data_IF_401149273646
#
_entry.id   IF_401149273646
#
_cell.length_a   1.000
_cell.length_b   1.000
_cell.length_c   1.000
_cell.angle_alpha   90.00
_cell.angle_beta   90.00
_cell.angle_gamma   90.00
#
_symmetry.space_group_name_H-M   'P 1'
#
loop_
_entity.id
_entity.type
_entity.pdbx_description
1 polymer ?
#
# COMPACT_ATOMS: atom_id res chain seq x y z
N UNK A 1 -24.49 34.93 -1.81
CA UNK A 1 -23.39 35.40 -0.54
C UNK A 1 -22.73 36.28 -1.68
N UNK A 2 -21.87 35.26 -3.07
CA UNK A 2 -20.91 35.93 -3.64
C UNK A 2 -21.73 37.34 -4.10
N UNK A 3 -23.14 36.93 -4.71
CA UNK A 3 -23.68 38.47 -5.15
C UNK A 3 -23.78 39.95 -3.90
N UNK A 4 -23.83 39.64 -3.02
CA UNK A 4 -23.18 40.52 -1.36
C UNK A 4 -21.72 40.69 -1.69
N UNK A 5 -20.89 40.33 -2.07
CA UNK A 5 -19.37 40.37 -2.03
C UNK A 5 -19.26 41.17 -3.23
N UNK A 6 -19.70 40.67 -4.30
CA UNK A 6 -19.44 41.62 -5.34
C UNK A 6 -20.37 43.21 -5.10
N UNK A 7 -21.32 43.42 -4.73
CA UNK A 7 -22.21 44.83 -4.41
C UNK A 7 -20.87 45.36 -2.72
N UNK A 8 -20.54 45.11 -2.47
CA UNK A 8 -19.28 45.26 -1.39
C UNK A 8 -18.36 45.77 -1.96
N UNK A 9 -17.86 44.98 -2.74
CA UNK A 9 -16.43 45.61 -4.10
C UNK A 9 -16.89 46.73 -4.36
N UNK A 10 -17.92 46.76 -5.25
CA UNK A 10 -18.22 47.45 -6.10
C UNK A 10 -18.14 49.41 -5.29
N UNK A 11 -18.96 49.22 -4.01
CA UNK A 11 -18.92 49.89 -3.03
C UNK A 11 -17.48 50.24 -2.68
N UNK A 12 -16.73 49.44 -1.74
CA UNK A 12 -15.23 50.10 -2.24
C UNK A 12 -14.57 50.60 -2.69
N UNK A 13 -14.61 50.48 -4.06
CA UNK A 13 -14.01 51.02 -5.22
C UNK A 13 -14.25 52.05 -5.43
N UNK A 14 -16.16 52.77 -5.48
CA UNK A 14 -16.51 53.85 -5.54
C UNK A 14 -16.12 54.89 -4.52
N UNK A 15 -15.75 54.61 -3.32
CA UNK A 15 -15.58 54.80 -1.99
C UNK A 15 -14.00 55.42 -2.10
N UNK A 16 -12.99 54.20 -2.64
CA UNK A 16 -11.75 54.69 -2.89
C UNK A 16 -11.66 55.61 -4.22
N UNK A 17 -12.07 56.06 -4.79
CA UNK A 17 -11.83 57.03 -5.72
C UNK A 17 -12.71 58.74 -5.33
N UNK A 18 -13.51 58.56 -4.49
CA UNK A 18 -14.55 59.84 -3.75
C UNK A 18 -13.19 60.45 -2.82
N UNK A 19 -12.18 58.86 -1.99
CA UNK A 19 -11.41 59.47 -1.10
C UNK A 19 -9.95 60.62 -1.67
N UNK A 20 -9.69 60.03 -2.85
CA UNK A 20 -8.71 60.43 -3.49
C UNK A 20 -9.15 61.40 -3.82
N UNK A 21 -9.97 61.77 -4.62
CA UNK A 21 -10.55 63.31 -5.23
C UNK A 21 -10.53 64.17 -4.38
N UNK A 22 -11.11 63.83 -2.82
CA UNK A 22 -11.04 64.63 -1.62
C UNK A 22 -9.84 65.10 -1.23
N UNK A 23 -9.00 64.34 -1.20
CA UNK A 23 -8.10 65.07 -1.13
C UNK A 23 -7.01 65.68 -1.85
N UNK A 24 -6.99 65.51 -2.65
CA UNK A 24 -6.95 66.23 -3.92
C UNK A 24 -7.01 68.01 -4.35
N UNK A 25 -8.58 67.81 -3.91
CA UNK A 25 -9.16 69.51 -3.54
C UNK A 25 -9.75 70.48 -2.28
N UNK A 26 -9.48 69.55 -0.87
CA UNK A 26 -9.72 69.79 0.07
C UNK A 26 -8.66 69.99 0.66
N UNK A 27 -7.58 70.72 1.03
CA UNK A 27 -6.57 70.76 2.34
C UNK A 27 -7.17 71.78 3.33
N UNK A 28 -6.34 71.57 4.71
CA UNK A 28 -6.67 71.99 6.05
C UNK A 28 -6.92 70.82 7.03
N UNK A 29 -7.19 71.28 8.69
CA UNK A 29 -7.57 70.19 9.40
C UNK A 29 -8.97 69.50 9.12
N UNK A 30 -10.30 70.36 8.77
CA UNK A 30 -10.97 70.38 8.41
C UNK A 30 -10.93 69.06 7.24
N UNK A 31 -10.84 69.13 6.23
CA UNK A 31 -9.99 68.21 4.91
C UNK A 31 -9.47 66.76 5.44
N UNK A 32 -8.45 67.36 6.15
CA UNK A 32 -7.84 65.93 6.88
C UNK A 32 -8.54 64.99 7.63
N UNK A 33 -9.68 65.74 8.85
CA UNK A 33 -10.45 65.20 9.49
C UNK A 33 -11.66 64.04 8.69
N UNK A 34 -12.10 64.84 7.49
CA UNK A 34 -12.96 64.00 6.50
C UNK A 34 -12.22 62.92 5.92
N UNK A 35 -10.86 63.17 5.40
CA UNK A 35 -10.31 62.27 5.28
C UNK A 35 -10.00 61.18 5.99
N UNK A 36 -9.96 61.13 7.29
CA UNK A 36 -10.01 60.09 8.72
C UNK A 36 -10.87 59.09 8.37
N UNK A 37 -11.95 60.00 8.29
CA UNK A 37 -13.50 59.10 8.90
C UNK A 37 -13.50 58.61 7.35
N UNK A 38 -13.13 59.46 6.55
CA UNK A 38 -13.49 58.33 5.59
C UNK A 38 -12.66 56.85 4.87
N UNK A 39 -11.37 56.96 5.69
CA UNK A 39 -10.81 55.96 5.42
C UNK A 39 -10.65 54.79 6.70
N UNK A 40 -11.66 55.29 7.93
CA UNK A 40 -12.21 54.69 8.76
C UNK A 40 -13.57 53.40 8.41
N UNK A 41 -14.31 54.38 7.48
CA UNK A 41 -15.12 53.84 7.23
C UNK A 41 -15.25 52.82 5.63
N UNK A 42 -14.26 53.00 5.12
CA UNK A 42 -13.20 52.41 4.24
C UNK A 42 -12.96 51.20 4.69
N UNK A 43 -12.39 51.11 5.91
CA UNK A 43 -11.91 49.67 6.54
C UNK A 43 -12.71 49.04 6.89
N UNK A 44 -13.57 49.67 7.54
CA UNK A 44 -15.05 48.51 7.82
C UNK A 44 -15.66 48.51 6.96
N UNK A 45 -15.78 48.72 5.82
CA UNK A 45 -16.37 47.99 4.83
C UNK A 45 -15.23 47.27 4.15
N UNK A 46 -14.37 47.30 4.20
CA UNK A 46 -13.14 46.03 4.00
C UNK A 46 -13.36 44.81 5.22
N UNK A 47 -13.24 45.01 6.23
CA UNK A 47 -13.85 44.23 6.78
C UNK A 47 -14.87 42.98 7.19
N UNK A 48 -15.89 43.92 6.46
CA UNK A 48 -17.13 43.29 6.39
C UNK A 48 -17.00 42.45 5.19
N UNK A 49 -16.47 42.90 4.29
CA UNK A 49 -16.16 42.08 3.05
C UNK A 49 -15.05 40.65 3.21
N UNK A 50 -14.30 40.99 3.90
CA UNK A 50 -13.61 39.97 4.25
C UNK A 50 -14.26 38.87 5.65
N UNK A 51 -15.07 39.35 6.01
CA UNK A 51 -15.74 38.51 6.73
C UNK A 51 -17.06 37.46 6.08
N UNK A 52 -17.23 38.54 5.14
CA UNK A 52 -18.07 37.45 4.28
C UNK A 52 -17.08 36.56 3.37
N UNK A 53 -16.10 36.62 2.79
CA UNK A 53 -15.26 35.36 2.24
C UNK A 53 -15.02 34.54 3.44
N UNK A 54 -14.67 35.26 4.58
CA UNK A 54 -14.28 33.98 5.15
C UNK A 54 -15.71 33.12 5.43
N UNK A 55 -16.73 33.16 5.92
CA UNK A 55 -18.13 33.09 5.88
C UNK A 55 -18.22 31.95 4.60
N UNK A 56 -18.57 32.78 3.64
CA UNK A 56 -18.38 31.56 2.03
C UNK A 56 -17.64 30.40 1.72
N UNK A 57 -16.08 30.71 2.29
CA UNK A 57 -15.29 29.58 2.48
C UNK A 57 -15.33 28.41 3.48
N UNK A 58 -15.72 29.13 4.94
CA UNK A 58 -16.39 28.34 5.96
C UNK A 58 -17.18 27.23 5.56
N UNK A 59 -18.09 27.80 4.83
CA UNK A 59 -19.78 26.98 4.25
C UNK A 59 -19.30 26.24 3.33
N UNK A 60 -18.61 26.58 1.88
CA UNK A 60 -18.07 26.12 1.02
C UNK A 60 -17.56 24.43 0.97
N UNK A 61 -15.94 25.10 2.37
CA UNK A 61 -15.06 23.51 2.32
C UNK A 61 -16.33 23.28 3.34
N UNK A 62 -16.83 23.05 4.24
CA UNK A 62 -17.91 22.36 5.43
C UNK A 62 -18.66 21.51 4.70
N UNK A 63 -19.72 21.85 4.32
CA UNK A 63 -20.86 21.72 3.05
C UNK A 63 -19.91 20.36 2.41
N UNK A 64 -18.79 20.56 1.58
CA UNK A 64 -18.65 19.86 0.69
C UNK A 64 -18.05 18.53 1.43
N UNK A 65 -17.34 18.63 3.36
CA UNK A 65 -16.92 17.81 3.15
C UNK A 65 -18.01 16.67 4.14
N UNK A 66 -19.07 17.72 5.01
CA UNK A 66 -20.50 16.82 5.29
C UNK A 66 -20.64 16.05 4.12
N UNK A 67 -21.29 16.26 3.13
CA UNK A 67 -21.81 16.01 2.03
C UNK A 67 -21.36 14.58 1.56
N UNK A 68 -19.82 14.60 1.55
CA UNK A 68 -19.11 13.38 1.13
C UNK A 68 -18.96 12.39 2.08
N UNK A 69 -18.94 12.53 3.15
CA UNK A 69 -19.35 11.84 4.20
C UNK A 69 -20.22 11.37 4.77
N UNK A 70 -21.64 12.14 4.31
CA UNK A 70 -22.77 11.65 4.32
C UNK A 70 -23.10 10.71 3.20
N UNK A 71 -22.32 10.84 1.79
CA UNK A 71 -23.00 9.42 1.12
C UNK A 71 -21.84 8.63 1.16
N UNK A 72 -21.05 8.35 2.03
CA UNK A 72 -19.85 7.63 2.27
C UNK A 72 -20.87 6.35 3.46
N UNK A 73 -21.45 6.96 4.73
CA UNK A 73 -22.69 6.56 5.76
C UNK A 73 -23.83 6.10 4.72
N UNK A 74 -24.33 6.47 4.00
CA UNK A 74 -25.24 6.16 3.31
C UNK A 74 -25.06 4.65 2.69
N UNK A 75 -24.31 5.15 1.76
CA UNK A 75 -23.66 3.57 1.04
C UNK A 75 -23.54 2.64 1.92
N UNK A 76 -22.65 3.05 3.26
CA UNK A 76 -22.68 1.63 4.15
C UNK A 76 -23.35 1.13 4.36
N UNK A 77 -24.89 2.48 4.59
CA UNK A 77 -26.14 1.69 5.51
C UNK A 77 -26.84 0.74 4.03
N UNK A 78 -27.06 1.22 3.46
CA UNK A 78 -27.52 0.13 2.33
C UNK A 78 -26.77 -1.10 1.76
N UNK A 79 -25.34 -1.07 1.87
CA UNK A 79 -24.45 -2.35 1.85
C UNK A 79 -25.27 -3.37 3.03
N UNK A 80 -25.30 -2.94 4.16
CA UNK A 80 -25.63 -3.42 5.41
C UNK A 80 -26.87 -4.26 5.20
N UNK A 81 -27.74 -3.32 4.35
CA UNK A 81 -29.33 -3.60 4.64
C UNK A 81 -29.24 -5.42 3.24
N UNK A 82 -28.44 -4.80 2.28
CA UNK A 82 -28.11 -5.99 1.26
C UNK A 82 -27.57 -7.17 1.75
N UNK A 83 -26.65 -7.05 2.58
CA UNK A 83 -26.26 -8.30 3.67
C UNK A 83 -27.26 -9.04 4.46
N UNK A 84 -27.95 -8.59 4.64
CA UNK A 84 -28.81 -9.10 5.61
C UNK A 84 -28.68 -8.39 7.62
N UNK A 85 -28.09 -7.22 7.62
CA UNK A 85 -28.06 -6.39 8.50
C UNK A 85 -28.97 -5.40 8.96
N UNK A 86 -29.31 -5.16 10.18
CA UNK A 86 -30.14 -4.04 11.03
C UNK A 86 -28.92 -2.78 11.17
N UNK A 87 -29.35 -1.53 10.64
CA UNK A 87 -28.19 -0.67 11.35
C UNK A 87 -29.13 -0.15 12.12
N UNK A 88 -28.63 0.27 13.33
CA UNK A 88 -29.53 1.17 14.08
C UNK A 88 -28.86 2.90 14.04
N UNK A 89 -28.89 4.13 15.00
CA UNK A 89 -28.76 4.95 14.91
C UNK A 89 -27.42 5.58 15.31
N UNK A 90 -26.35 5.17 16.12
CA UNK A 90 -25.72 4.86 17.08
C UNK A 90 -24.79 4.59 16.21
N UNK A 91 -24.71 3.83 14.83
CA UNK A 91 -23.99 3.14 13.86
C UNK A 91 -23.85 1.62 14.07
N UNK A 92 -24.00 1.29 15.16
CA UNK A 92 -24.33 -0.34 15.41
C UNK A 92 -25.14 -0.99 14.22
N UNK A 93 -24.09 -2.67 13.84
CA UNK A 93 -24.99 -3.25 12.74
C UNK A 93 -25.25 -4.58 13.57
N UNK A 94 -26.57 -4.81 13.21
CA UNK A 94 -26.93 -6.25 14.39
C UNK A 94 -26.69 -7.14 12.79
N UNK A 95 -27.16 -8.68 12.99
CA UNK A 95 -27.44 -9.36 12.18
C UNK A 95 -28.60 -10.12 12.37
N UNK A 96 -30.08 -10.16 11.18
CA UNK A 96 -31.13 -10.30 11.38
C UNK A 96 -31.22 -11.86 11.13
N UNK A 97 -30.37 -12.52 11.02
CA UNK A 97 -30.39 -14.19 11.41
C UNK A 97 -30.74 -14.52 9.77
N UNK A 98 -31.49 -13.85 8.55
CA UNK A 98 -31.93 -14.51 7.28
C UNK A 98 -31.26 -14.65 6.56
N UNK A 99 -30.01 -14.37 6.47
CA UNK A 99 -28.77 -14.33 5.43
C UNK A 99 -27.06 -15.20 6.15
N UNK A 100 -26.78 -15.98 4.68
CA UNK A 100 -25.58 -16.45 5.30
C UNK A 100 -24.74 -15.65 5.02
N UNK A 101 -24.49 -14.36 4.99
CA UNK A 101 -23.46 -13.25 4.57
C UNK A 101 -23.37 -12.52 5.73
N UNK A 102 -23.62 -12.10 6.38
CA UNK A 102 -23.86 -11.08 7.72
C UNK A 102 -23.78 -12.13 9.43
N UNK A 103 -21.96 -12.16 9.28
CA UNK A 103 -21.59 -13.28 10.64
C UNK A 103 -21.59 -12.06 11.81
N UNK A 104 -21.56 -12.18 12.82
CA UNK A 104 -21.00 -11.31 14.07
C UNK A 104 -20.57 -10.51 13.99
N UNK A 105 -18.79 -11.12 13.47
CA UNK A 105 -17.52 -10.33 13.05
C UNK A 105 -17.77 -9.64 11.82
N UNK A 106 -18.87 -9.34 11.20
CA UNK A 106 -18.76 -8.88 10.07
C UNK A 106 -19.82 -7.49 10.79
N UNK A 107 -20.44 -7.83 10.91
CA UNK A 107 -21.75 -7.15 11.49
C UNK A 107 -21.10 -6.32 12.57
N UNK A 108 -19.59 -6.92 13.51
CA UNK A 108 -18.81 -5.75 14.07
C UNK A 108 -17.72 -5.15 13.45
N UNK A 109 -17.32 -5.63 12.30
CA UNK A 109 -16.62 -4.99 11.45
C UNK A 109 -17.39 -3.34 10.90
N UNK A 110 -18.52 -3.58 10.60
CA UNK A 110 -19.09 -2.68 9.82
C UNK A 110 -19.64 -1.47 10.73
N UNK A 111 -20.00 -2.09 12.02
CA UNK A 111 -19.97 -0.77 13.02
C UNK A 111 -19.22 -0.27 13.29
N UNK A 112 -17.97 -0.64 13.42
CA UNK A 112 -16.35 0.08 13.92
C UNK A 112 -16.62 1.30 12.72
N UNK A 113 -16.40 0.95 11.39
CA UNK A 113 -16.78 2.10 10.04
C UNK A 113 -17.53 2.82 10.41
N UNK A 114 -18.99 2.08 10.53
CA UNK A 114 -19.96 3.89 10.65
C UNK A 114 -19.58 4.51 11.49
N UNK A 115 -19.68 3.89 12.76
CA UNK A 115 -19.28 4.67 14.04
C UNK A 115 -18.44 5.91 13.79
N UNK A 116 -17.39 4.99 12.97
CA UNK A 116 -16.35 5.70 13.17
C UNK A 116 -16.61 7.17 12.18
N UNK A 117 -17.19 6.90 10.85
CA UNK A 117 -17.88 7.70 10.32
C UNK A 117 -18.71 8.68 10.70
N UNK A 118 -19.63 8.07 11.52
CA UNK A 118 -20.58 9.31 12.00
C UNK A 118 -19.63 10.38 13.34
N UNK A 119 -18.95 9.34 14.03
CA UNK A 119 -18.07 10.49 14.57
C UNK A 119 -17.09 11.90 13.63
N UNK A 120 -16.78 11.46 12.89
CA UNK A 120 -16.08 11.85 11.42
C UNK A 120 -16.81 13.45 11.41
N UNK A 121 -18.00 12.73 10.77
CA UNK A 121 -19.34 13.53 10.42
C UNK A 121 -19.75 14.71 11.47
N UNK A 122 -19.87 14.50 12.75
CA UNK A 122 -20.02 15.12 14.32
C UNK A 122 -19.09 16.03 14.57
N UNK A 123 -17.67 15.91 13.81
CA UNK A 123 -16.64 16.25 14.59
C UNK A 123 -16.20 17.64 13.43
N UNK A 124 -16.81 17.64 12.26
CA UNK A 124 -16.63 18.17 10.64
C UNK A 124 -17.83 19.21 11.31
N UNK A 125 -19.08 18.56 11.18
CA UNK A 125 -19.97 19.49 11.54
C UNK A 125 -20.17 20.73 12.64
N UNK A 126 -19.32 20.61 13.84
CA UNK A 126 -18.70 21.26 14.96
C UNK A 126 -17.69 21.85 14.43
N UNK A 127 -16.67 21.49 13.93
CA UNK A 127 -15.82 22.44 13.55
C UNK A 127 -16.28 23.72 12.47
N UNK A 128 -16.94 23.52 11.51
CA UNK A 128 -17.78 23.98 10.53
C UNK A 128 -18.81 25.40 11.38
N UNK A 129 -19.40 24.62 12.91
CA UNK A 129 -19.94 25.54 13.34
C UNK A 129 -19.33 26.90 14.30
N UNK A 130 -17.79 26.22 14.81
CA UNK A 130 -17.37 26.76 15.50
C UNK A 130 -16.51 28.14 14.40
N UNK A 131 -16.28 27.48 13.89
CA UNK A 131 -15.39 28.32 12.88
C UNK A 131 -16.52 29.64 11.76
N UNK A 132 -17.80 29.24 12.18
CA UNK A 132 -18.90 30.41 11.91
C UNK A 132 -19.11 31.46 12.97
N UNK A 133 -18.69 30.89 14.15
CA UNK A 133 -18.64 31.42 15.19
C UNK A 133 -17.88 32.47 15.52
N UNK A 134 -16.77 32.57 14.75
CA UNK A 134 -15.26 33.39 14.76
C UNK A 134 -14.22 32.46 16.10
N UNK A 135 -14.75 31.54 16.49
CA UNK A 135 -13.72 31.20 17.84
C UNK A 135 -12.65 30.38 16.76
N UNK A 136 -11.39 31.04 17.67
CA UNK A 136 -10.02 29.97 16.99
C UNK A 136 -9.90 29.38 18.31
N UNK A 137 -10.80 28.21 17.73
CA UNK A 137 -10.33 26.67 17.92
C UNK A 137 -8.96 26.13 17.53
N UNK A 138 -8.26 26.05 18.53
CA UNK A 138 -6.61 25.85 18.86
C UNK A 138 -6.37 24.96 17.87
N UNK A 139 -7.22 24.12 17.06
CA UNK A 139 -6.90 22.94 16.05
C UNK A 139 -7.08 23.40 14.44
N UNK A 140 -5.81 24.06 13.90
CA UNK A 140 -5.66 23.63 12.76
C UNK A 140 -6.12 22.79 12.42
N UNK A 141 -7.32 22.01 11.54
CA UNK A 141 -7.54 20.64 10.99
C UNK A 141 -7.42 21.14 9.44
N UNK A 142 -5.83 20.94 9.10
CA UNK A 142 -5.32 21.58 7.68
C UNK A 142 -6.31 20.45 6.78
N UNK A 143 -6.15 20.43 5.66
CA UNK A 143 -6.78 19.50 4.50
C UNK A 143 -5.89 18.05 4.69
N UNK A 144 -4.21 18.47 5.29
CA UNK A 144 -3.97 17.03 5.83
C UNK A 144 -4.28 16.01 6.89
N UNK A 145 -5.29 16.60 7.81
CA UNK A 145 -5.65 16.23 9.22
C UNK A 145 -6.77 15.34 9.03
N UNK A 146 -7.57 15.31 8.00
CA UNK A 146 -8.34 14.24 7.05
C UNK A 146 -7.14 12.82 6.82
N UNK A 147 -7.15 11.56 7.47
CA UNK A 147 -6.78 11.14 6.64
C UNK A 147 -7.20 10.53 4.95
N UNK A 148 -7.01 11.05 3.94
CA UNK A 148 -6.97 10.59 2.83
C UNK A 148 -7.04 9.16 1.94
N UNK A 149 -8.10 8.36 2.84
CA UNK A 149 -8.04 6.98 3.01
C UNK A 149 -9.77 6.94 2.80
N UNK A 150 -9.63 6.88 1.29
CA UNK A 150 -11.22 6.03 0.57
C UNK A 150 -11.63 5.33 1.89
N UNK A 151 -12.93 5.90 2.86
CA UNK A 151 -13.54 4.89 3.38
C UNK A 151 -14.29 3.55 2.85
N UNK A 152 -13.27 2.66 2.63
CA UNK A 152 -14.08 1.48 2.08
C UNK A 152 -14.94 0.89 2.54
N UNK A 153 -15.90 0.86 2.42
CA UNK A 153 -17.27 0.34 2.47
C UNK A 153 -16.95 -1.44 2.53
N UNK A 154 -16.47 -2.62 3.36
CA UNK A 154 -16.29 -3.83 2.77
C UNK A 154 -17.60 -4.29 1.97
N UNK A 155 -17.40 -4.83 0.95
CA UNK A 155 -18.01 -5.42 0.03
C UNK A 155 -18.18 -6.53 -0.17
N UNK A 156 -19.19 -8.00 -0.36
CA UNK A 156 -19.50 -8.80 -0.49
C UNK A 156 -17.90 -9.73 -0.92
N UNK A 157 -17.31 -9.14 -1.56
CA UNK A 157 -15.80 -9.50 -2.39
C UNK A 157 -14.88 -9.13 -0.59
N UNK A 158 -15.02 -7.68 -0.35
CA UNK A 158 -13.81 -7.49 0.90
C UNK A 158 -14.17 -8.94 1.95
N UNK A 159 -15.38 -9.36 2.12
CA UNK A 159 -15.87 -10.56 3.75
C UNK A 159 -15.40 -11.91 2.83
N UNK A 160 -15.70 -12.08 1.60
CA UNK A 160 -15.18 -13.55 0.52
C UNK A 160 -13.67 -13.50 1.29
N UNK A 161 -13.13 -12.46 0.77
CA UNK A 161 -11.40 -12.37 0.86
C UNK A 161 -11.21 -12.87 2.37
N UNK A 162 -11.22 -11.98 3.09
CA UNK A 162 -11.06 -11.75 4.99
C UNK A 162 -11.25 -13.32 5.01
N UNK A 163 -12.62 -14.41 4.76
CA UNK A 163 -12.97 -15.67 5.38
C UNK A 163 -11.42 -16.30 4.69
N UNK A 164 -11.40 -15.96 3.39
CA UNK A 164 -10.07 -17.03 2.83
C UNK A 164 -9.05 -17.06 3.55
N UNK A 165 -8.45 -15.15 3.37
CA UNK A 165 -7.27 -14.98 4.00
C UNK A 165 -7.70 -15.77 5.96
N UNK A 166 -8.42 -15.94 6.18
CA UNK A 166 -8.68 -16.51 8.02
C UNK A 166 -8.47 -18.36 7.78
N UNK A 167 -8.75 -18.66 6.53
CA UNK A 167 -8.72 -19.84 6.15
C UNK A 167 -7.19 -20.81 5.99
N UNK A 168 -6.63 -19.68 5.02
CA UNK A 168 -5.36 -20.33 4.94
C UNK A 168 -4.58 -19.79 5.85
N UNK A 169 -4.26 -18.88 6.48
CA UNK A 169 -3.88 -18.61 7.81
C UNK A 169 -4.38 -19.54 8.72
N UNK A 170 -4.81 -20.46 9.09
CA UNK A 170 -5.62 -20.78 10.07
C UNK A 170 -5.15 -22.80 9.27
N UNK A 171 -4.98 -23.12 8.39
CA UNK A 171 -4.26 -24.05 7.63
C UNK A 171 -3.05 -24.01 8.24
N UNK A 172 -2.16 -23.04 8.00
CA UNK A 172 -0.51 -23.12 8.51
C UNK A 172 -0.44 -22.98 10.15
N UNK A 173 -1.04 -22.26 10.90
CA UNK A 173 -0.64 -22.18 12.33
C UNK A 173 -1.69 -22.48 13.07
N UNK A 174 -2.70 -23.27 12.73
CA UNK A 174 -4.02 -23.85 13.35
C UNK A 174 -4.78 -23.18 14.43
N UNK A 175 -4.72 -21.61 14.25
CA UNK A 175 -5.55 -20.59 14.81
C UNK A 175 -5.91 -19.23 14.17
N UNK A 176 -6.90 -18.28 14.29
CA UNK A 176 -7.07 -17.41 13.60
C UNK A 176 -5.98 -16.17 13.61
N UNK A 177 -6.27 -15.28 13.05
CA UNK A 177 -5.07 -13.95 12.59
C UNK A 177 -5.32 -13.12 13.78
N UNK A 178 -4.42 -12.60 14.61
CA UNK A 178 -5.00 -11.49 15.58
C UNK A 178 -4.54 -10.05 15.68
N UNK A 179 -3.23 -9.85 15.11
CA UNK A 179 -1.99 -9.20 15.00
C UNK A 179 -2.39 -8.47 13.92
N UNK A 180 -1.90 -7.21 13.31
CA UNK A 180 -1.61 -6.80 11.80
C UNK A 180 -0.62 -7.40 11.07
N UNK A 181 0.42 -8.15 11.83
CA UNK A 181 1.60 -8.88 11.33
C UNK A 181 0.57 -10.65 10.60
N UNK A 182 -0.06 -11.04 11.06
CA UNK A 182 -0.83 -12.28 11.25
C UNK A 182 -1.74 -11.96 9.89
N UNK A 183 -2.48 -11.03 9.90
CA UNK A 183 -3.73 -10.64 8.88
C UNK A 183 -2.58 -9.93 7.51
N UNK A 184 -1.60 -9.35 7.48
CA UNK A 184 -0.80 -9.78 6.40
C UNK A 184 0.16 -10.57 5.98
N UNK A 185 0.15 -11.54 7.00
CA UNK A 185 0.69 -13.09 6.72
C UNK A 185 -0.51 -13.84 5.74
N UNK A 186 -1.77 -13.75 6.51
CA UNK A 186 -3.02 -14.29 5.88
C UNK A 186 -3.50 -13.62 4.81
N UNK A 187 -3.21 -12.44 3.86
CA UNK A 187 -3.25 -12.13 2.83
C UNK A 187 -2.34 -12.95 2.09
N UNK A 188 -0.72 -12.84 2.77
CA UNK A 188 0.16 -13.59 1.93
C UNK A 188 0.27 -14.91 1.09
N UNK A 189 -0.64 -16.17 2.08
CA UNK A 189 -0.67 -16.86 2.29
C UNK A 189 -2.67 -17.41 1.57
N UNK A 190 -3.27 -16.67 1.06
CA UNK A 190 -4.46 -16.65 0.40
C UNK A 190 -4.37 -17.14 -0.99
N UNK A 191 -4.91 -18.69 -1.33
CA UNK A 191 -4.64 -19.28 -2.21
C UNK A 191 -5.55 -18.60 -3.67
N UNK A 192 -6.27 -17.39 -3.63
CA UNK A 192 -7.46 -17.40 -4.28
C UNK A 192 -7.12 -16.07 -4.83
N UNK A 193 -7.36 -16.12 -6.25
CA UNK A 193 -7.55 -14.62 -7.00
C UNK A 193 -8.37 -14.17 -7.43
N UNK A 194 -9.33 -12.52 -6.87
CA UNK A 194 -10.06 -11.77 -6.87
C UNK A 194 -9.87 -11.01 -8.34
N UNK A 195 -9.04 -10.58 -8.58
CA UNK A 195 -9.18 -9.83 -10.09
C UNK A 195 -9.76 -10.33 -11.06
N UNK A 196 -10.59 -9.57 -11.49
CA UNK A 196 -11.37 -10.43 -12.80
C UNK A 196 -10.33 -10.92 -14.30
N UNK A 197 -9.45 -10.33 -14.11
CA UNK A 197 -8.15 -10.75 -15.21
C UNK A 197 -7.14 -12.47 -14.88
N UNK A 198 -7.29 -12.44 -13.61
CA UNK A 198 -6.83 -13.96 -13.48
C UNK A 198 -7.96 -14.99 -13.93
N UNK A 199 -9.06 -14.84 -13.84
CA UNK A 199 -10.61 -15.95 -13.69
C UNK A 199 -10.67 -16.83 -12.87
N UNK A 200 -10.15 -16.20 -11.52
CA UNK A 200 -10.14 -17.52 -10.57
C UNK A 200 -9.35 -18.39 -10.69
N UNK A 201 -8.27 -18.50 -11.62
CA UNK A 201 -7.44 -19.05 -11.40
C UNK A 201 -6.22 -19.10 -10.33
N UNK A 202 -5.74 -19.51 -9.32
CA UNK A 202 -4.94 -19.57 -7.97
C UNK A 202 -3.49 -19.22 -8.27
N UNK A 203 -2.82 -18.08 -7.31
CA UNK A 203 -1.52 -17.74 -7.27
C UNK A 203 -0.82 -19.34 -7.17
N UNK A 204 -0.06 -19.39 -7.37
CA UNK A 204 0.93 -20.11 -6.71
C UNK A 204 2.24 -20.09 -5.85
N UNK A 205 1.78 -20.29 -4.51
CA UNK A 205 2.55 -20.07 -3.07
C UNK A 205 3.43 -21.23 -2.40
N UNK A 206 4.13 -20.58 -2.20
CA UNK A 206 5.59 -21.78 -1.63
C UNK A 206 6.15 -20.83 -0.29
N UNK A 207 6.38 -21.67 0.78
CA UNK A 207 6.87 -21.43 2.19
C UNK A 207 7.47 -22.00 2.72
N UNK A 208 8.37 -20.93 3.44
CA UNK A 208 9.57 -22.15 4.69
C UNK A 208 9.25 -21.01 6.23
N UNK A 209 9.62 -22.10 7.29
CA UNK A 209 9.78 -21.69 8.61
C UNK A 209 11.09 -21.18 8.78
N UNK A 210 11.22 -19.88 9.19
CA UNK A 210 12.36 -19.59 10.09
C UNK A 210 11.89 -19.21 11.72
N UNK A 211 13.48 -19.36 11.87
CA UNK A 211 13.19 -18.80 13.44
C UNK A 211 12.47 -16.87 13.78
N UNK A 212 11.55 -17.32 14.36
CA UNK A 212 10.89 -15.79 14.41
C UNK A 212 11.77 -14.97 14.76
N UNK A 213 11.77 -13.09 14.43
CA UNK A 213 12.86 -12.05 14.79
C UNK A 213 11.81 -11.06 15.84
N UNK A 214 11.44 -11.49 16.71
CA UNK A 214 10.09 -10.49 17.42
C UNK A 214 10.49 -9.03 17.31
N UNK A 215 9.63 -8.24 16.84
CA UNK A 215 9.94 -6.97 16.73
C UNK A 215 10.00 -6.15 15.40
N UNK A 216 10.74 -7.15 14.79
CA UNK A 216 11.07 -6.92 13.19
C UNK A 216 9.81 -6.65 12.41
N UNK A 217 8.80 -7.11 12.71
CA UNK A 217 7.42 -6.87 11.91
C UNK A 217 7.43 -7.82 10.80
N UNK A 218 6.71 -7.41 9.57
CA UNK A 218 6.31 -7.88 8.31
C UNK A 218 7.33 -6.87 7.64
N UNK A 219 8.35 -7.83 6.57
CA UNK A 219 8.59 -6.94 5.17
C UNK A 219 8.00 -7.83 3.60
N UNK A 220 7.63 -7.12 2.83
CA UNK A 220 6.87 -7.47 1.61
C UNK A 220 7.95 -6.76 0.55
N UNK A 221 8.15 -7.78 -0.36
CA UNK A 221 8.38 -7.61 -1.46
C UNK A 221 7.40 -7.74 -2.64
N UNK A 222 7.56 -6.36 -3.44
CA UNK A 222 6.50 -6.49 -4.91
C UNK A 222 7.34 -6.64 -5.96
N UNK A 223 7.57 -7.41 -7.10
CA UNK A 223 8.13 -7.67 -8.53
C UNK A 223 6.96 -7.38 -9.31
N UNK A 224 7.06 -5.38 -9.96
CA UNK A 224 5.60 -5.46 -11.02
C UNK A 224 6.00 -5.17 -12.21
N UNK A 225 5.06 -4.98 -13.09
CA UNK A 225 5.79 -5.05 -14.35
C UNK A 225 4.73 -3.20 -14.71
N UNK A 226 5.22 -2.42 -14.90
CA UNK A 226 4.67 -1.14 -15.15
C UNK A 226 4.22 -0.35 -15.87
N UNK A 227 3.89 -2.05 -17.26
CA UNK A 227 2.95 -1.47 -18.42
C UNK A 227 2.09 -2.05 -17.97
N UNK A 228 0.77 -1.60 -18.70
CA UNK A 228 -0.37 -2.84 -19.36
C UNK A 228 0.07 -3.88 -20.31
N UNK A 229 0.87 -3.62 -20.67
CA UNK A 229 1.22 -4.85 -21.73
C UNK A 229 2.74 -4.67 -22.07
N UNK A 230 3.24 -5.79 -22.06
CA UNK A 230 4.99 -6.59 -22.61
C UNK A 230 5.10 -7.46 -23.98
N UNK A 231 5.66 -7.13 -24.22
CA UNK A 231 6.04 -8.16 -25.22
C UNK A 231 6.52 -9.60 -25.00
N UNK A 232 5.96 -10.72 -26.14
CA UNK A 232 6.35 -12.38 -25.99
C UNK A 232 5.77 -12.72 -27.09
N UNK A 233 5.88 -13.87 -27.13
CA UNK A 233 5.67 -14.95 -28.35
C UNK A 233 4.97 -15.93 -27.97
N UNK A 234 3.92 -15.86 -28.85
CA UNK A 234 3.64 -15.81 -29.55
C UNK A 234 2.63 -14.39 -29.60
N UNK A 235 2.70 -14.62 -28.19
CA UNK A 235 1.24 -12.97 -27.70
C UNK A 235 1.99 -12.13 -26.45
N UNK A 236 1.86 -11.09 -26.39
CA UNK A 236 1.95 -10.12 -25.26
C UNK A 236 1.02 -10.34 -24.13
N UNK A 237 1.78 -10.44 -23.29
CA UNK A 237 1.48 -10.59 -21.87
C UNK A 237 1.18 -9.18 -20.63
N UNK A 238 0.05 -9.42 -20.33
CA UNK A 238 -0.58 -8.09 -19.56
C UNK A 238 0.69 -8.06 -18.28
N UNK A 239 0.37 -6.75 -18.19
CA UNK A 239 1.21 -6.35 -17.04
C UNK A 239 0.41 -5.79 -15.84
N UNK A 240 1.06 -4.59 -15.15
CA UNK A 240 0.24 -4.83 -14.07
C UNK A 240 -0.07 -3.54 -13.80
N UNK A 241 0.17 -2.49 -14.78
CA UNK A 241 -0.29 -1.10 -15.38
C UNK A 241 0.03 -0.28 -14.04
N UNK A 242 0.92 -0.23 -13.32
CA UNK A 242 1.03 0.93 -11.59
C UNK A 242 2.08 1.19 -11.81
N UNK A 243 2.11 2.32 -10.66
CA UNK A 243 3.36 2.31 -10.08
C UNK A 243 4.08 1.94 -8.56
N UNK A 244 5.27 2.34 -7.82
CA UNK A 244 5.54 2.29 -6.57
C UNK A 244 4.09 2.34 -5.75
N UNK A 245 3.66 1.76 -5.10
CA UNK A 245 2.52 1.72 -4.27
C UNK A 245 3.09 1.14 -2.73
N UNK A 246 3.21 1.87 -1.71
CA UNK A 246 3.24 1.49 -0.18
C UNK A 246 2.21 0.18 0.43
N UNK A 247 0.96 0.62 -0.39
CA UNK A 247 -0.60 -0.07 -0.19
C UNK A 247 -0.89 -1.28 -0.91
N UNK A 248 0.33 -1.79 -1.71
CA UNK A 248 -0.04 -2.77 -2.86
C UNK A 248 -0.37 -4.19 -2.20
N UNK A 249 -1.50 -4.82 -2.78
CA UNK A 249 -2.39 -6.25 -2.09
C UNK A 249 -1.39 -7.24 -3.10
N UNK A 250 -1.68 -8.50 -2.09
CA UNK A 250 -0.84 -9.88 -2.91
C UNK A 250 -0.99 -9.93 -4.43
N UNK A 251 -2.01 -9.77 -4.79
CA UNK A 251 -2.34 -9.63 -6.32
C UNK A 251 -2.00 -8.58 -7.32
N UNK A 252 -1.89 -7.39 -6.79
CA UNK A 252 -1.37 -6.21 -7.41
C UNK A 252 0.03 -6.48 -8.47
N UNK A 253 0.67 -7.65 -8.05
CA UNK A 253 2.34 -7.73 -8.83
C UNK A 253 2.35 -9.08 -8.93
N UNK A 254 3.23 -9.27 -10.16
CA UNK A 254 3.66 -10.82 -10.75
C UNK A 254 4.21 -11.54 -9.72
N UNK A 255 5.28 -11.34 -8.40
CA UNK A 255 6.17 -11.88 -7.83
C UNK A 255 5.86 -11.19 -6.43
N UNK A 256 5.52 -11.68 -5.42
CA UNK A 256 5.77 -11.02 -4.11
C UNK A 256 6.67 -12.05 -3.23
N UNK A 257 8.11 -11.69 -2.53
CA UNK A 257 8.29 -12.20 -1.43
C UNK A 257 7.94 -11.38 0.12
N UNK A 258 7.58 -12.61 0.71
CA UNK A 258 7.50 -11.99 2.20
C UNK A 258 8.61 -12.22 3.32
N UNK A 259 8.76 -11.34 4.29
CA UNK A 259 9.36 -11.99 5.82
C UNK A 259 8.89 -11.58 6.71
N UNK A 260 8.17 -12.61 7.19
CA UNK A 260 7.34 -12.61 8.63
C UNK A 260 8.27 -13.20 9.55
N UNK A 261 8.83 -11.88 10.36
CA UNK A 261 9.84 -12.25 11.38
C UNK A 261 8.85 -12.59 13.06
N UNK A 262 7.08 -11.73 12.90
CA UNK A 262 6.23 -11.82 13.95
C UNK A 262 6.00 -13.75 13.84
N UNK A 263 5.79 -14.31 12.95
CA UNK A 263 5.46 -15.63 12.81
C UNK A 263 6.23 -16.79 12.42
N UNK A 264 7.36 -16.30 12.07
CA UNK A 264 8.76 -17.01 11.55
C UNK A 264 8.18 -17.90 10.15
N UNK A 265 7.84 -17.05 9.10
CA UNK A 265 7.61 -17.32 7.82
C UNK A 265 8.49 -16.73 6.66
N UNK A 266 9.27 -17.33 5.50
CA UNK A 266 8.97 -16.69 4.40
C UNK A 266 8.20 -17.10 3.54
N UNK A 267 7.74 -16.10 2.76
CA UNK A 267 6.51 -16.43 1.34
C UNK A 267 7.10 -16.27 0.25
N UNK A 268 6.95 -17.13 -0.84
CA UNK A 268 6.77 -16.28 -2.18
C UNK A 268 5.35 -16.98 -2.85
N UNK A 269 4.92 -15.56 -3.96
CA UNK A 269 3.92 -15.54 -4.62
C UNK A 269 3.73 -15.48 -5.59
N UNK A 270 3.52 -16.26 -6.54
CA UNK A 270 3.89 -16.29 -8.15
C UNK A 270 2.30 -16.00 -8.28
N UNK A 271 1.77 -14.76 -8.59
CA UNK A 271 0.36 -14.26 -9.46
C UNK A 271 0.51 -14.96 -11.25
N UNK A 272 -0.83 -15.87 -11.80
CA UNK A 272 -1.21 -15.61 -12.87
C UNK A 272 -0.48 -14.90 -13.82
N UNK A 273 0.28 -15.55 -15.57
CA UNK A 273 0.19 -14.73 -16.26
C UNK A 273 -1.29 -14.73 -17.22
N UNK A 274 -1.15 -13.67 -17.56
CA UNK A 274 -2.41 -13.37 -18.55
C UNK A 274 -1.95 -12.82 -19.95
N UNK A 275 -2.32 -13.53 -21.14
CA UNK A 275 -1.86 -12.77 -22.46
C UNK A 275 -2.72 -11.77 -22.76
N UNK A 276 -2.46 -11.26 -23.88
CA UNK A 276 -3.51 -10.31 -24.37
C UNK A 276 -5.06 -11.04 -25.44
N UNK A 277 -5.46 -12.13 -25.61
CA UNK A 277 -6.60 -12.99 -25.86
C UNK A 277 -7.07 -13.06 -24.19
N UNK A 278 -6.43 -13.06 -22.99
CA UNK A 278 -6.82 -13.91 -22.06
C UNK A 278 -7.07 -15.02 -21.32
N UNK A 279 -5.64 -15.58 -22.46
CA UNK A 279 -5.26 -16.93 -21.39
C UNK A 279 -4.76 -17.06 -20.54
N UNK A 280 -4.99 -17.29 -19.77
CA UNK A 280 -4.18 -17.60 -17.96
C UNK A 280 -3.65 -18.63 -17.80
N UNK A 281 -2.22 -18.37 -17.08
CA UNK A 281 -1.43 -19.62 -16.75
C UNK A 281 -0.96 -19.19 -15.59
N UNK A 282 0.05 -20.24 -14.79
CA UNK A 282 0.42 -20.01 -13.47
C UNK A 282 1.72 -21.03 -13.84
N UNK A 283 3.12 -20.54 -13.10
CA UNK A 283 3.91 -21.91 -13.14
C UNK A 283 3.91 -21.55 -11.22
N UNK A 284 4.81 -22.96 -10.62
CA UNK A 284 5.54 -22.37 -9.17
C UNK A 284 6.96 -21.58 -9.25
N UNK A 285 7.19 -20.76 -8.85
CA UNK A 285 8.34 -20.39 -8.39
C UNK A 285 9.19 -20.77 -7.68
N UNK A 286 10.37 -21.06 -7.80
CA UNK A 286 11.57 -21.66 -7.36
C UNK A 286 12.33 -20.62 -6.67
N UNK A 287 12.38 -21.02 -4.97
CA UNK A 287 12.76 -20.09 -3.80
C UNK A 287 13.43 -20.86 -3.15
N UNK A 288 14.94 -20.49 -2.78
CA UNK A 288 15.60 -20.91 -1.65
C UNK A 288 15.78 -19.69 -0.57
N UNK A 289 15.99 -20.47 0.31
CA UNK A 289 16.51 -19.89 1.58
C UNK A 289 17.35 -20.27 2.70
N UNK A 290 17.58 -19.65 3.15
CA UNK A 290 18.91 -19.82 4.64
C UNK A 290 18.37 -18.37 5.49
N UNK A 291 18.72 -18.75 6.71
CA UNK A 291 18.85 -17.74 7.74
C UNK A 291 20.35 -17.96 8.78
N UNK A 292 20.66 -17.35 9.17
CA UNK A 292 21.44 -16.56 10.03
C UNK A 292 21.03 -16.76 11.54
N UNK A 293 22.08 -17.32 12.55
CA UNK A 293 21.87 -17.34 13.93
C UNK A 293 21.29 -15.75 14.57
N UNK A 294 21.40 -14.32 14.09
CA UNK A 294 21.28 -13.28 14.22
C UNK A 294 19.92 -12.81 13.43
N UNK A 295 19.37 -14.03 12.92
CA UNK A 295 18.17 -13.60 12.34
C UNK A 295 17.66 -13.00 10.47
N UNK A 296 19.20 -12.30 10.03
CA UNK A 296 18.78 -12.43 8.68
C UNK A 296 18.94 -13.57 7.86
N UNK A 297 17.89 -12.82 6.54
CA UNK A 297 17.33 -14.19 5.74
C UNK A 297 17.68 -13.77 4.01
N UNK A 298 18.70 -14.76 3.86
CA UNK A 298 18.85 -14.71 2.37
C UNK A 298 17.83 -15.46 1.46
N UNK A 299 17.49 -14.60 0.31
CA UNK A 299 16.14 -15.39 -0.09
C UNK A 299 16.72 -15.57 -1.64
N UNK A 300 16.76 -16.58 -2.67
CA UNK A 300 17.11 -17.15 -3.79
C UNK A 300 15.88 -17.09 -4.56
N UNK A 301 15.29 -16.91 -5.95
CA UNK A 301 14.01 -16.46 -6.11
C UNK A 301 14.44 -16.71 -8.05
N UNK A 302 13.22 -17.48 -8.53
CA UNK A 302 13.12 -17.80 -9.79
C UNK A 302 11.66 -17.91 -9.99
N UNK A 303 11.48 -16.82 -10.74
CA UNK A 303 9.89 -17.29 -11.43
C UNK A 303 9.79 -17.23 -12.89
N UNK A 304 9.19 -17.95 -12.87
CA UNK A 304 9.30 -18.53 -14.68
C UNK A 304 7.92 -17.54 -15.52
N UNK A 305 7.67 -16.84 -16.29
CA UNK A 305 6.66 -16.43 -17.43
C UNK A 305 6.12 -17.94 -18.33
N UNK A 306 4.41 -18.76 -17.50
CA UNK A 306 4.16 -20.08 -17.94
C UNK A 306 3.75 -19.38 -19.37
N UNK A 307 3.53 -18.68 -20.49
CA UNK A 307 3.72 -18.00 -21.66
C UNK A 307 5.10 -18.09 -22.23
N UNK A 308 5.86 -18.19 -21.49
CA UNK A 308 7.51 -17.98 -22.12
C UNK A 308 7.85 -18.80 -23.18
N UNK A 309 8.10 -18.07 -24.53
CA UNK A 309 9.05 -19.89 -25.14
C UNK A 309 9.87 -20.77 -24.79
N UNK A 310 9.61 -22.05 -25.17
CA UNK A 310 10.71 -23.07 -24.70
C UNK A 310 12.23 -22.75 -25.10
N UNK A 311 13.22 -22.36 -23.54
CA UNK A 311 14.80 -22.22 -23.44
C UNK A 311 13.98 -20.82 -23.26
N UNK A 312 13.36 -20.28 -22.76
CA UNK A 312 13.55 -18.48 -22.48
C UNK A 312 14.58 -18.68 -21.04
N UNK A 313 14.68 -19.74 -20.05
CA UNK A 313 15.65 -19.94 -19.20
C UNK A 313 17.01 -19.90 -19.30
N UNK A 314 17.09 -21.02 -21.02
CA UNK A 314 18.42 -21.08 -21.16
C UNK A 314 19.26 -19.09 -21.98
N UNK A 315 18.46 -18.75 -22.01
CA UNK A 315 18.05 -17.40 -22.50
C UNK A 315 18.26 -16.50 -20.96
N UNK A 316 18.34 -16.73 -19.80
CA UNK A 316 17.86 -15.95 -18.62
C UNK A 316 17.09 -15.62 -18.54
N UNK A 317 16.05 -15.32 -19.50
CA UNK A 317 14.89 -14.69 -19.24
C UNK A 317 13.76 -14.57 -18.47
N UNK A 318 13.85 -14.52 -17.20
CA UNK A 318 13.18 -15.30 -16.14
C UNK A 318 13.24 -13.81 -14.85
N UNK A 319 12.38 -14.04 -14.38
CA UNK A 319 12.21 -13.24 -13.08
C UNK A 319 13.39 -13.66 -12.13
N UNK A 320 14.27 -13.20 -11.64
CA UNK A 320 15.01 -13.76 -10.11
C UNK A 320 16.09 -12.75 -9.58
N UNK A 321 16.35 -12.80 -8.32
CA UNK A 321 16.92 -12.42 -7.55
C UNK A 321 17.79 -13.44 -6.55
N UNK A 322 18.59 -12.66 -6.06
CA UNK A 322 19.38 -12.74 -4.48
C UNK A 322 19.53 -11.88 -3.61
N UNK A 323 18.60 -11.96 -2.50
CA UNK A 323 18.35 -10.68 -1.61
C UNK A 323 18.91 -11.26 -0.32
N UNK A 324 19.18 -10.63 0.79
CA UNK A 324 19.51 -10.86 2.28
C UNK A 324 19.14 -9.33 2.49
N UNK A 325 17.67 -9.96 3.88
CA UNK A 325 16.85 -9.54 4.66
C UNK A 325 17.72 -9.22 5.69
N UNK A 326 17.89 -7.95 6.90
CA UNK A 326 18.71 -7.78 7.87
C UNK A 326 18.36 -7.36 8.75
N UNK A 327 17.86 -7.88 10.16
CA UNK A 327 17.19 -7.23 10.93
C UNK A 327 17.78 -6.42 11.12
N UNK A 328 17.11 -5.00 11.70
CA UNK A 328 17.36 -3.85 12.54
C UNK A 328 17.98 -3.67 13.87
N UNK A 329 18.84 -3.24 14.05
CA UNK A 329 19.14 -3.46 15.52
C UNK A 329 18.24 -2.33 16.38
N UNK A 330 17.94 -2.43 18.11
CA UNK A 330 17.20 -1.64 18.76
C UNK A 330 16.01 -0.95 17.83
N UNK A 331 15.37 -1.77 16.90
CA UNK A 331 13.87 -1.23 16.74
C UNK A 331 14.32 -0.28 15.32
N UNK A 332 15.69 -0.03 14.73
CA UNK A 332 15.79 0.23 13.38
C UNK A 332 14.90 -0.51 12.30
N UNK A 333 14.68 0.18 11.48
CA UNK A 333 14.10 -0.76 10.19
C UNK A 333 15.33 -1.67 9.84
N UNK A 334 15.05 -3.01 8.87
CA UNK A 334 16.04 -3.84 8.38
C UNK A 334 16.34 -3.12 7.22
N UNK A 335 17.53 -3.93 6.95
CA UNK A 335 18.13 -3.53 5.31
C UNK A 335 17.57 -4.65 4.33
N UNK A 336 18.32 -4.43 3.21
CA UNK A 336 17.88 -5.25 2.16
C UNK A 336 19.26 -4.74 1.19
N UNK A 337 19.78 -6.27 0.99
CA UNK A 337 20.86 -6.16 0.30
C UNK A 337 20.96 -7.05 -0.49
N UNK A 338 21.94 -7.02 -1.49
CA UNK A 338 21.78 -8.05 -3.14
C UNK A 338 21.97 -8.10 -3.93
N UNK A 339 21.54 -9.04 -5.34
CA UNK A 339 21.48 -8.66 -6.68
C UNK A 339 20.10 -8.82 -7.10
N UNK A 340 19.45 -8.40 -8.24
CA UNK A 340 18.58 -8.20 -8.34
C UNK A 340 17.96 -7.93 -9.94
N UNK A 341 17.09 -8.49 -10.60
CA UNK A 341 17.45 -8.54 -12.24
C UNK A 341 16.65 -6.56 -12.20
N UNK A 342 17.52 -6.36 -13.73
CA UNK A 342 16.87 -5.25 -14.03
C UNK A 342 15.14 -5.31 -14.66
N UNK A 343 14.83 -6.31 -14.47
CA UNK A 343 13.12 -6.14 -14.59
C UNK A 343 12.60 -7.25 -14.03
N UNK A 344 11.37 -7.20 -13.42
CA UNK A 344 10.43 -5.85 -13.34
C UNK A 344 10.93 -5.38 -12.66
N UNK A 345 10.07 -3.65 -12.13
CA UNK A 345 10.00 -3.17 -11.25
C UNK A 345 10.54 -4.18 -9.66
N UNK A 346 11.03 -3.68 -8.79
CA UNK A 346 10.98 -4.03 -7.05
C UNK A 346 10.49 -2.58 -6.65
N UNK A 347 9.91 -3.09 -5.50
CA UNK A 347 9.89 -2.48 -3.98
C UNK A 347 9.76 -3.35 -3.24
N UNK A 348 10.02 -2.47 -1.86
CA UNK A 348 10.28 -3.26 -0.16
C UNK A 348 9.74 -2.91 0.58
N UNK A 349 9.07 -2.73 1.45
CA UNK A 349 8.42 -2.33 2.25
C UNK A 349 8.32 -2.78 4.01
N UNK A 350 8.95 -2.35 5.18
CA UNK A 350 8.48 -2.89 6.61
C UNK A 350 7.56 -2.76 6.73
N UNK A 351 6.56 -3.37 7.81
CA UNK A 351 5.27 -2.78 8.57
C UNK A 351 5.75 -3.25 10.05
N UNK A 352 6.42 -2.64 10.89
CA UNK A 352 6.92 -2.84 12.46
C UNK A 352 5.73 -2.79 13.24
N UNK A 353 5.58 -3.57 14.00
CA UNK A 353 4.60 -3.99 15.61
C UNK A 353 3.93 -2.74 15.67
N UNK A 354 4.50 -1.60 15.61
CA UNK A 354 3.97 -0.19 16.21
C UNK A 354 2.67 0.56 15.09
N UNK A 355 2.96 0.06 14.44
CA UNK A 355 2.27 0.18 13.19
C UNK A 355 2.80 1.43 11.74
N UNK A 356 4.47 1.79 12.39
CA UNK A 356 5.06 2.23 11.80
C UNK A 356 5.24 1.19 9.95
N UNK A 357 6.04 2.24 8.93
CA UNK A 357 5.90 1.64 7.97
C UNK A 357 7.15 2.20 7.29
N UNK A 358 8.32 1.49 6.47
CA UNK A 358 9.16 1.94 5.80
C UNK A 358 9.61 1.26 4.74
N UNK A 359 10.13 2.29 3.56
CA UNK A 359 10.72 1.76 2.21
C UNK A 359 11.93 1.51 2.67
N UNK A 360 11.77 -0.15 2.07
CA UNK A 360 13.60 -0.49 2.15
C UNK A 360 14.22 -0.23 1.07
N UNK A 361 13.53 -0.74 -0.20
CA UNK A 361 14.13 -0.47 -1.45
C UNK A 361 12.78 -0.07 -2.22
N UNK A 362 13.25 0.65 -3.62
CA UNK A 362 12.31 0.84 -4.70
C UNK A 362 13.28 0.81 -5.94
N UNK A 363 13.27 -0.15 -6.47
CA UNK A 363 13.74 0.14 -8.36
C UNK A 363 12.91 0.31 -9.24
N UNK A 364 13.35 0.83 -10.44
CA UNK A 364 12.27 0.90 -11.48
C UNK A 364 13.05 -0.17 -12.19
N UNK A 365 12.49 -0.47 -13.56
CA UNK A 365 12.81 -1.42 -14.38
C UNK A 365 13.41 -0.34 -15.29
N UNK A 366 15.07 -0.42 -15.33
CA UNK A 366 15.64 -0.03 -16.67
C UNK A 366 14.65 0.75 -18.01
N UNK A 367 13.94 -0.24 -18.53
CA UNK A 367 13.01 0.48 -19.49
C UNK A 367 11.85 -0.13 -18.90
N UNK A 368 10.72 1.09 -18.62
CA UNK A 368 9.48 1.16 -19.06
C UNK A 368 8.76 0.99 -20.55
N UNK A 369 9.75 -0.42 -21.50
CA UNK A 369 9.22 -0.04 -22.92
C UNK A 369 8.63 -1.48 -23.03
N UNK A 370 7.58 -1.52 -24.00
CA UNK A 370 7.11 -2.62 -24.35
C UNK A 370 8.26 -4.25 -24.60
N UNK A 371 9.44 -3.88 -24.52
CA UNK A 371 10.43 -4.78 -25.23
C UNK A 371 11.30 -5.26 -23.87
N UNK A 372 10.79 -4.69 -22.52
CA UNK A 372 11.61 -4.63 -21.45
C UNK A 372 11.97 -6.24 -21.41
N UNK A 373 10.93 -7.10 -21.44
CA UNK A 373 11.26 -8.03 -20.66
C UNK A 373 11.84 -9.09 -21.82
N UNK A 374 12.21 -9.10 -22.81
CA UNK A 374 13.21 -9.61 -23.77
C UNK A 374 14.92 -8.64 -23.81
N UNK A 375 14.82 -7.38 -23.57
CA UNK A 375 16.14 -6.61 -23.12
C UNK A 375 16.70 -6.67 -22.05
N UNK A 376 16.06 -7.13 -21.05
CA UNK A 376 16.65 -6.68 -18.92
C UNK A 376 16.41 -7.83 -18.24
N UNK A 377 15.42 -8.77 -18.69
CA UNK A 377 15.52 -10.11 -17.41
C UNK A 377 16.82 -10.49 -17.79
N UNK A 378 17.44 -11.02 -19.00
CA UNK A 378 18.57 -11.46 -19.05
C UNK A 378 19.86 -10.65 -18.15
N UNK A 379 19.50 -9.66 -17.80
CA UNK A 379 20.85 -8.53 -16.35
C UNK A 379 20.10 -7.83 -15.51
N UNK A 380 21.09 -7.91 -14.59
CA UNK A 380 20.89 -8.01 -12.71
C UNK A 380 21.95 -6.67 -12.54
N UNK A 381 21.54 -5.79 -11.23
CA UNK A 381 22.80 -5.10 -10.66
C UNK A 381 22.43 -5.16 -9.53
N UNK A 382 23.36 -4.96 -8.68
CA UNK A 382 23.39 -4.73 -7.08
C UNK A 382 22.44 -4.30 -6.28
N UNK A 383 22.03 -3.63 -5.20
CA UNK A 383 21.25 -3.35 -5.02
C UNK A 383 21.95 -3.28 -3.50
N UNK A 384 21.93 -1.78 -1.87
CA UNK A 384 22.40 -2.15 -0.67
C UNK A 384 24.25 -2.22 -1.11
N UNK A 385 24.70 -3.26 -0.11
CA UNK A 385 26.26 -3.40 -0.03
C UNK A 385 26.30 -4.94 -1.23
N UNK A 386 25.19 -5.22 -2.18
CA UNK A 386 25.22 -6.29 -3.23
C UNK A 386 25.55 -7.56 -2.17
N UNK A 387 26.11 -7.69 -3.50
CA UNK A 387 26.81 -9.45 -2.91
C UNK A 387 27.68 -9.54 -1.73
N UNK A 388 28.48 -8.54 -1.24
CA UNK A 388 28.80 -8.66 0.30
C UNK A 388 28.21 -9.15 1.51
N UNK A 389 26.84 -8.62 1.43
CA UNK A 389 25.96 -9.20 2.46
C UNK A 389 25.57 -10.90 2.15
N UNK A 390 25.95 -11.58 1.07
CA UNK A 390 25.81 -13.23 0.96
C UNK A 390 27.12 -13.93 1.78
N UNK A 391 27.95 -13.43 2.58
CA UNK A 391 29.42 -14.11 2.84
C UNK A 391 28.92 -14.66 4.31
N UNK A 392 28.07 -14.17 5.50
CA UNK A 392 27.64 -14.92 6.08
C UNK A 392 26.66 -16.35 5.90
N UNK A 393 26.17 -16.46 4.71
CA UNK A 393 25.17 -17.69 4.40
C UNK A 393 25.90 -18.86 3.02
N UNK A 394 27.54 -18.58 3.52
CA UNK A 394 28.37 -19.24 3.22
C UNK A 394 28.12 -21.11 2.78
N UNK A 395 27.86 -21.68 1.48
CA UNK A 395 27.36 -22.78 1.43
C UNK A 395 28.19 -23.72 0.43
N UNK A 396 27.95 -24.36 -0.04
CA UNK A 396 29.09 -25.34 -0.62
C UNK A 396 28.03 -25.94 -1.66
N UNK A 397 26.99 -25.66 -1.78
CA UNK A 397 25.70 -26.06 -2.32
C UNK A 397 25.86 -25.19 -3.87
N UNK A 398 25.43 -25.47 -5.34
CA UNK A 398 25.30 -24.94 -5.78
C UNK A 398 24.24 -23.87 -5.64
N UNK A 399 24.26 -22.58 -6.45
CA UNK A 399 23.30 -21.94 -6.54
C UNK A 399 22.33 -22.21 -7.39
N UNK A 400 21.40 -21.17 -7.37
CA UNK A 400 20.33 -21.54 -8.94
C UNK A 400 20.78 -21.88 -10.28
N UNK A 401 20.82 -22.52 -10.85
CA UNK A 401 20.72 -22.69 -12.62
C UNK A 401 20.78 -20.90 -13.14
N UNK A 402 21.82 -20.93 -13.46
CA UNK A 402 22.15 -19.92 -14.32
C UNK A 402 22.91 -18.72 -13.17
N UNK A 403 22.95 -18.58 -11.92
CA UNK A 403 23.27 -17.95 -11.47
C UNK A 403 24.84 -17.77 -11.10
N UNK A 404 26.00 -16.70 -11.00
CA UNK A 404 27.04 -16.78 -11.05
C UNK A 404 27.46 -17.21 -9.29
N UNK A 405 28.19 -17.67 -8.75
CA UNK A 405 29.52 -18.33 -8.15
C UNK A 405 29.45 -16.63 -7.19
N UNK A 406 29.54 -16.55 -5.95
CA UNK A 406 29.81 -15.35 -5.00
C UNK A 406 30.54 -15.86 -4.23
N UNK A 407 31.48 -15.19 -3.77
CA UNK A 407 32.60 -15.21 -2.65
C UNK A 407 32.16 -16.24 -1.42
N UNK A 408 31.56 -16.33 -0.99
CA UNK A 408 30.56 -16.80 -0.43
C UNK A 408 30.49 -18.25 -0.34
N UNK A 409 30.29 -18.74 -1.73
CA UNK A 409 29.70 -20.17 -2.24
C UNK A 409 30.92 -21.04 -2.94
N UNK A 410 32.28 -20.96 -2.62
CA UNK A 410 33.64 -21.57 -2.92
C UNK A 410 34.20 -22.40 -2.47
N UNK A 411 33.79 -23.77 -2.00
CA UNK A 411 34.02 -24.89 -1.80
C UNK A 411 33.58 -25.37 -3.57
N UNK A 412 34.44 -26.37 -4.41
CA UNK A 412 34.18 -26.93 -4.86
C UNK A 412 33.59 -28.10 -4.73
N UNK A 413 32.14 -28.44 -4.51
CA UNK A 413 31.25 -29.12 -4.15
C UNK A 413 31.99 -30.47 -4.30
N UNK A 414 32.19 -31.36 -3.22
CA UNK A 414 32.48 -32.64 -3.40
C UNK A 414 31.54 -33.62 -3.15
N UNK A 415 31.02 -34.19 -4.23
CA UNK A 415 30.17 -35.43 -4.22
C UNK A 415 30.25 -36.25 -2.95
N UNK A 416 29.05 -36.24 -2.32
CA UNK A 416 28.62 -37.26 -0.77
C UNK A 416 29.05 -36.18 0.44
N UNK A 417 29.52 -35.06 0.25
CA UNK A 417 29.28 -34.35 1.51
C UNK A 417 28.25 -33.47 1.57
N UNK A 418 27.50 -33.89 2.78
CA UNK A 418 26.40 -32.78 3.00
C UNK A 418 26.59 -31.53 3.63
N UNK A 419 26.33 -30.70 3.09
CA UNK A 419 26.73 -29.24 3.22
C UNK A 419 25.53 -28.41 4.62
N UNK A 420 25.90 -28.76 5.46
CA UNK A 420 24.96 -28.27 6.66
C UNK A 420 23.99 -26.87 6.28
N UNK A 421 24.90 -26.30 5.34
CA UNK A 421 24.34 -24.59 5.07
C UNK A 421 23.56 -24.59 4.11
N UNK A 422 23.06 -26.21 2.84
CA UNK A 422 22.45 -26.28 2.15
C UNK A 422 21.14 -25.49 1.96
N UNK A 423 20.82 -24.16 1.13
CA UNK A 423 20.01 -23.47 1.61
C UNK A 423 18.24 -24.59 1.13
N UNK A 424 17.33 -24.10 2.18
CA UNK A 424 16.09 -25.08 1.91
C UNK A 424 15.33 -24.45 0.47
N UNK A 425 14.98 -25.50 -0.01
CA UNK A 425 13.69 -25.32 -1.29
C UNK A 425 12.77 -24.99 -0.44
N UNK A 426 11.62 -23.68 -0.67
CA UNK A 426 10.32 -23.82 0.16
C UNK A 426 9.51 -24.52 -0.57
N UNK A 427 8.39 -24.89 0.32
CA UNK A 427 7.25 -25.88 -0.08
C UNK A 427 5.77 -25.30 -0.14
N UNK A 428 4.90 -26.45 -0.63
CA UNK A 428 3.94 -25.75 -0.62
C UNK A 428 2.86 -25.87 0.98
N UNK A 429 1.78 -25.12 1.50
CA UNK A 429 1.66 -24.02 2.78
C UNK A 429 1.09 -25.74 3.34
N UNK A 430 0.85 -27.05 2.92
CA UNK A 430 0.39 -27.85 3.59
C UNK A 430 1.64 -28.96 4.65
N UNK A 431 2.83 -28.37 3.36
CA UNK A 431 4.12 -29.09 3.73
C UNK A 431 5.28 -28.39 4.13
N UNK A 432 4.98 -27.20 5.03
CA UNK A 432 5.84 -26.00 5.54
C UNK A 432 7.38 -26.78 5.94
N UNK A 433 8.18 -26.24 5.02
CA UNK A 433 9.35 -26.97 5.43
C UNK A 433 10.52 -25.78 6.39
N UNK A 434 11.52 -26.31 7.54
CA UNK A 434 12.19 -25.52 8.30
C UNK A 434 13.47 -25.38 7.15
N UNK A 435 13.23 -23.68 7.60
CA UNK A 435 14.64 -23.22 6.90
C UNK A 435 15.84 -23.42 7.95
N UNK A 436 17.04 -23.47 6.96
CA UNK A 436 18.44 -23.95 7.65
C UNK A 436 18.50 -22.82 7.91
N UNK A 437 19.50 -22.49 9.62
CA UNK A 437 20.22 -22.16 9.76
C UNK A 437 21.35 -22.06 9.84
N UNK A 438 22.60 -21.41 9.32
CA UNK A 438 23.41 -21.78 9.02
C UNK A 438 24.31 -21.13 10.49
N UNK A 439 25.79 -22.03 10.53
CA UNK A 439 26.34 -22.00 11.55
C UNK A 439 28.01 -22.12 11.29
#
# INVERSE_FOLDING_TARGET
>A
MQHSITAVDATIRDQQGLLRALGESWSGDAGQAALDLGRSTLAAHSAFRDRLHTTQQVLSRGGGVLSELREHILSAAVQVAKVGGVLSDDGYVTSTGIGPLLSPEVAMAYSVVLRRLLATFTAADTATAAALCGERTGIQMRAADFPGGIWHTPTVLDLTRRSNETAAFMEVFGRKPKSSADWQTAAALDPHSYAGRYEGRPPSIVVGRIEPVPGQGFIKAGLFIPRDQVFNVPRNDLGDNRGFDTGFQPEDTRVSLYVDYENGLVIARQNPSVDVEGDVAVLTPVVKVQQTPEGAVRIQYEAKNAFAPPGAEVSRHVVAGDVVVTPGIGGQPATVDGVIGNYPSLEIYQSMPDGSLHTLAQDAADSGNILGPLTELPFRHEIGNGSAAFEPFASHAPPLPGWPWYRGDIAPYIYGQIDPNTPTDLGPTDEVPNVVVVR
#
